data_IF_061840441324
#
_entry.id   IF_061840441324
#
_cell.length_a   1.000
_cell.length_b   1.000
_cell.length_c   1.000
_cell.angle_alpha   90.00
_cell.angle_beta   90.00
_cell.angle_gamma   90.00
#
_symmetry.space_group_name_H-M   'P 1'
#
loop_
_entity.id
_entity.type
_entity.pdbx_description
1 polymer ?
#
# COMPACT_ATOMS: atom_id res chain seq x y z
N UNK A 1 23.02 -27.86 -14.63
CA UNK A 1 21.33 -28.09 -15.51
C UNK A 1 20.90 -26.51 -15.01
N UNK A 2 20.44 -25.86 -16.44
CA UNK A 2 20.02 -24.78 -16.00
C UNK A 2 18.32 -24.61 -16.27
N UNK A 3 17.64 -24.65 -15.21
CA UNK A 3 16.73 -24.62 -14.95
C UNK A 3 15.77 -23.36 -14.82
N UNK A 4 15.62 -22.34 -15.91
CA UNK A 4 14.85 -21.54 -15.88
C UNK A 4 13.25 -21.08 -15.93
N UNK A 5 12.80 -20.66 -14.28
CA UNK A 5 12.01 -20.45 -13.80
C UNK A 5 11.15 -22.00 -13.98
N UNK A 6 10.99 -21.99 -12.77
CA UNK A 6 9.82 -23.26 -11.67
C UNK A 6 8.33 -23.30 -11.98
N UNK A 7 8.47 -21.67 -11.88
CA UNK A 7 6.50 -21.21 -11.52
C UNK A 7 6.19 -20.61 -12.70
N UNK A 8 6.45 -20.95 -14.15
CA UNK A 8 6.38 -20.05 -15.08
C UNK A 8 4.46 -19.12 -15.34
N UNK A 9 3.55 -20.05 -15.02
CA UNK A 9 2.24 -19.38 -14.55
C UNK A 9 2.27 -18.32 -13.65
N UNK A 10 2.87 -18.69 -12.68
CA UNK A 10 2.34 -17.87 -11.23
C UNK A 10 2.51 -16.52 -11.40
N UNK A 11 0.92 -15.93 -10.87
CA UNK A 11 1.06 -14.14 -10.85
C UNK A 11 1.25 -13.78 -9.87
N UNK A 12 1.02 -14.66 -8.72
CA UNK A 12 0.45 -14.20 -7.16
C UNK A 12 2.00 -14.54 -6.94
N UNK A 13 2.70 -13.55 -5.68
CA UNK A 13 3.72 -14.07 -5.09
C UNK A 13 3.47 -13.44 -3.49
N UNK A 14 3.55 -14.28 -2.47
CA UNK A 14 3.19 -13.98 -1.26
C UNK A 14 4.79 -14.53 -0.19
N UNK A 15 5.23 -13.53 0.06
CA UNK A 15 6.62 -13.46 1.40
C UNK A 15 5.56 -13.42 2.45
N UNK A 16 6.39 -14.33 3.68
CA UNK A 16 5.40 -14.71 4.47
C UNK A 16 6.64 -15.41 5.63
N UNK A 17 6.66 -15.40 6.89
CA UNK A 17 7.29 -15.46 7.85
C UNK A 17 8.92 -14.47 7.69
N UNK A 18 9.26 -15.08 8.78
CA UNK A 18 10.65 -14.24 9.18
C UNK A 18 11.47 -14.28 7.86
N UNK A 19 11.77 -13.53 7.30
CA UNK A 19 13.16 -13.06 5.81
C UNK A 19 13.73 -12.63 6.35
N UNK A 20 14.94 -13.51 7.36
CA UNK A 20 16.23 -12.68 7.76
C UNK A 20 17.49 -12.42 7.04
N UNK A 21 17.28 -13.09 5.42
CA UNK A 21 17.57 -13.08 4.47
C UNK A 21 18.42 -11.14 4.04
N UNK A 22 19.29 -11.26 3.15
CA UNK A 22 20.15 -10.21 2.44
C UNK A 22 19.56 -9.59 1.75
N UNK A 23 19.43 -8.49 1.35
CA UNK A 23 18.84 -7.83 0.15
C UNK A 23 19.32 -8.04 -1.13
N UNK A 24 20.17 -8.73 -1.17
CA UNK A 24 21.15 -9.64 -2.51
C UNK A 24 20.15 -10.47 -3.02
N UNK A 25 19.51 -11.33 -1.80
CA UNK A 25 19.31 -12.71 -2.13
C UNK A 25 17.86 -12.95 -2.88
N UNK A 26 16.88 -12.00 -2.98
CA UNK A 26 15.81 -11.79 -3.09
C UNK A 26 15.44 -10.97 -4.73
N UNK A 27 15.97 -11.20 -4.89
CA UNK A 27 16.61 -10.56 -7.17
C UNK A 27 17.20 -11.91 -7.57
N UNK A 28 18.09 -12.21 -7.00
CA UNK A 28 18.46 -13.59 -7.79
C UNK A 28 17.93 -14.94 -7.41
N UNK A 29 17.32 -14.90 -6.59
CA UNK A 29 16.59 -16.57 -6.45
C UNK A 29 15.19 -16.19 -7.10
N UNK A 30 14.67 -15.29 -7.03
CA UNK A 30 12.95 -14.94 -7.26
C UNK A 30 12.69 -14.98 -9.44
N UNK A 31 14.43 -14.21 -9.76
CA UNK A 31 14.70 -14.15 -11.20
C UNK A 31 14.60 -15.54 -11.98
N UNK A 32 15.48 -16.56 -10.76
CA UNK A 32 15.41 -17.99 -10.99
C UNK A 32 14.53 -19.04 -11.35
N UNK A 33 13.56 -18.21 -10.27
CA UNK A 33 12.08 -19.06 -10.19
C UNK A 33 10.81 -18.61 -10.62
N UNK A 34 10.72 -17.81 -10.52
CA UNK A 34 9.63 -17.66 -11.24
C UNK A 34 9.61 -16.03 -12.40
N UNK A 35 9.08 -16.07 -13.35
CA UNK A 35 8.88 -14.69 -13.89
C UNK A 35 8.09 -13.26 -13.44
N UNK A 36 9.23 -12.89 -12.73
CA UNK A 36 8.91 -11.39 -12.04
C UNK A 36 7.80 -10.64 -12.62
N UNK A 37 7.94 -10.44 -14.33
CA UNK A 37 7.13 -9.61 -15.17
C UNK A 37 5.87 -10.08 -14.66
N UNK A 38 5.44 -11.42 -14.90
CA UNK A 38 3.38 -11.55 -14.82
C UNK A 38 2.98 -11.17 -13.56
N UNK A 39 3.75 -11.66 -12.75
CA UNK A 39 3.01 -11.41 -11.37
C UNK A 39 2.19 -9.61 -11.06
N UNK A 40 1.12 -9.92 -11.05
CA UNK A 40 0.06 -9.22 -10.64
C UNK A 40 -0.16 -8.81 -9.41
N UNK A 41 -0.38 -9.63 -8.70
CA UNK A 41 -0.23 -9.49 -6.95
C UNK A 41 0.70 -9.45 -6.33
N UNK A 42 1.34 -9.12 -5.43
CA UNK A 42 2.30 -9.14 -4.05
C UNK A 42 1.50 -9.07 -2.47
N UNK A 43 2.03 -9.62 -1.92
CA UNK A 43 1.66 -10.22 -0.45
C UNK A 43 2.84 -10.12 0.32
N UNK A 44 2.65 -9.11 1.12
CA UNK A 44 4.31 -9.36 2.09
C UNK A 44 3.54 -9.11 3.46
N UNK A 45 3.82 -10.20 4.23
CA UNK A 45 3.34 -10.61 5.22
C UNK A 45 4.74 -11.70 6.03
N UNK A 46 5.16 -10.68 6.57
CA UNK A 46 6.24 -11.09 7.13
C UNK A 46 7.12 -9.23 8.02
N UNK A 47 7.11 -9.88 8.94
CA UNK A 47 7.27 -8.45 10.36
C UNK A 47 9.29 -8.11 10.01
N UNK A 48 9.71 -8.20 9.50
CA UNK A 48 11.06 -8.25 9.34
C UNK A 48 11.13 -7.66 7.97
N UNK A 49 10.18 -7.46 6.80
CA UNK A 49 10.39 -7.19 5.41
C UNK A 49 10.15 -5.63 5.83
N UNK A 50 11.40 -4.67 5.17
CA UNK A 50 11.78 -3.50 5.22
C UNK A 50 11.14 -2.83 4.14
N UNK A 51 10.61 -1.33 4.22
CA UNK A 51 9.88 -0.22 2.73
C UNK A 51 11.17 -0.37 1.83
N UNK A 52 12.10 -0.36 1.87
CA UNK A 52 13.16 -0.07 1.17
C UNK A 52 13.25 -1.90 0.56
N UNK A 53 13.09 -2.95 0.73
CA UNK A 53 12.73 -3.96 0.22
C UNK A 53 12.08 -4.12 -0.42
N UNK A 54 10.65 -3.85 -0.14
CA UNK A 54 9.21 -3.31 -1.03
C UNK A 54 9.47 -2.52 -2.23
N UNK A 55 9.99 -1.51 -2.32
CA UNK A 55 10.72 -0.65 -3.39
C UNK A 55 11.57 -1.60 -4.66
N UNK A 56 12.16 -1.97 -4.17
CA UNK A 56 13.15 -2.95 -4.75
C UNK A 56 12.87 -4.27 -5.28
N UNK A 57 11.55 -5.00 -4.92
CA UNK A 57 11.13 -5.91 -5.20
C UNK A 57 10.15 -5.41 -6.33
N UNK A 58 9.34 -3.92 -5.99
CA UNK A 58 8.58 -3.37 -6.83
C UNK A 58 9.45 -2.83 -8.33
N UNK A 59 10.31 -2.37 -8.32
CA UNK A 59 11.11 -2.29 -9.21
C UNK A 59 11.49 -3.58 -10.45
N UNK A 60 11.46 -4.45 -10.16
CA UNK A 60 11.54 -6.02 -10.92
C UNK A 60 10.31 -6.47 -11.25
N UNK A 61 9.24 -6.15 -10.34
CA UNK A 61 7.55 -6.40 -10.62
C UNK A 61 6.68 -5.34 -11.08
N UNK A 62 6.95 -5.05 -12.65
CA UNK A 62 6.34 -3.69 -13.15
C UNK A 62 5.23 -3.81 -13.42
N UNK A 63 4.55 -5.20 -13.32
CA UNK A 63 3.16 -5.39 -13.69
C UNK A 63 2.22 -5.47 -12.48
N UNK A 64 2.63 -5.49 -11.06
CA UNK A 64 2.02 -5.32 -10.03
C UNK A 64 0.28 -4.42 -9.83
N UNK A 65 -0.59 -4.93 -10.00
CA UNK A 65 -1.63 -4.07 -9.68
C UNK A 65 -2.64 -4.49 -7.83
N UNK A 66 -1.93 -5.37 -7.18
CA UNK A 66 -2.67 -5.53 -5.92
C UNK A 66 -1.57 -5.70 -5.05
N UNK A 67 -1.48 -4.75 -4.16
CA UNK A 67 -0.57 -4.56 -2.93
C UNK A 67 -1.22 -5.25 -1.96
N UNK A 68 -0.56 -6.03 -1.08
CA UNK A 68 -1.29 -6.21 0.52
C UNK A 68 0.48 -6.50 1.05
N UNK A 69 0.42 -5.35 2.16
CA UNK A 69 1.42 -4.93 3.19
C UNK A 69 1.38 -5.52 4.41
N UNK A 70 2.16 -6.31 5.23
CA UNK A 70 1.70 -6.46 6.57
C UNK A 70 3.34 -6.60 7.25
N UNK A 71 3.82 -5.70 7.64
CA UNK A 71 5.11 -5.58 8.08
C UNK A 71 5.76 -4.95 9.05
N UNK A 72 6.26 -5.05 10.41
CA UNK A 72 6.49 -4.11 11.36
C UNK A 72 7.66 -3.63 11.42
N UNK A 73 8.58 -3.34 10.34
CA UNK A 73 10.15 -2.95 10.12
C UNK A 73 10.05 -1.63 9.42
N UNK A 74 8.69 -1.20 9.22
CA UNK A 74 8.56 0.04 8.03
C UNK A 74 9.18 1.24 9.22
N UNK A 75 8.84 0.96 10.62
CA UNK A 75 8.54 1.97 11.57
C UNK A 75 10.30 1.98 11.91
N UNK A 76 11.32 1.39 11.44
CA UNK A 76 12.52 1.40 11.75
C UNK A 76 12.93 2.85 10.38
N UNK A 77 12.17 2.76 9.02
CA UNK A 77 12.79 3.22 7.86
C UNK A 77 12.60 4.55 8.13
N UNK A 78 14.02 5.24 7.48
CA UNK A 78 13.71 6.66 7.18
C UNK A 78 13.26 7.06 6.38
N UNK A 79 12.13 7.64 6.27
CA UNK A 79 11.01 7.76 5.25
C UNK A 79 11.66 8.88 4.30
N UNK A 80 11.92 9.72 4.88
CA UNK A 80 12.85 11.30 4.26
C UNK A 80 14.22 10.74 3.29
N UNK A 81 14.75 9.55 3.41
CA UNK A 81 15.77 9.25 2.63
C UNK A 81 15.43 7.94 1.73
N UNK A 82 14.08 7.59 2.02
CA UNK A 82 13.57 6.77 1.13
C UNK A 82 13.15 7.35 -0.11
N UNK A 83 12.10 8.63 -0.10
CA UNK A 83 11.39 9.41 -0.78
C UNK A 83 12.60 9.92 -1.70
N UNK A 84 13.63 9.91 -1.41
CA UNK A 84 14.85 11.24 -1.83
C UNK A 84 16.22 10.30 -3.05
N UNK A 85 15.38 8.57 -3.25
CA UNK A 85 15.94 7.46 -3.86
C UNK A 85 15.54 7.64 -4.93
N UNK A 86 16.17 7.41 -6.03
CA UNK A 86 16.01 7.50 -7.48
C UNK A 86 15.22 6.04 -7.79
N UNK A 87 15.64 5.31 -7.11
CA UNK A 87 14.55 4.00 -7.15
C UNK A 87 13.36 3.90 -6.87
N UNK A 88 13.26 5.22 -5.59
CA UNK A 88 11.93 4.92 -5.13
C UNK A 88 10.68 5.79 -6.30
N UNK A 89 11.46 7.00 -6.85
CA UNK A 89 10.98 7.78 -8.06
C UNK A 89 10.34 7.03 -8.61
N UNK A 90 11.57 6.27 -9.55
CA UNK A 90 11.47 5.75 -11.12
C UNK A 90 10.16 4.51 -10.21
N UNK A 91 9.67 4.20 -9.08
CA UNK A 91 8.85 2.52 -8.99
C UNK A 91 7.84 3.36 -9.06
N UNK A 92 7.14 4.71 -7.67
CA UNK A 92 6.49 5.51 -7.76
C UNK A 92 5.72 6.11 -9.55
N UNK A 93 6.38 6.32 -10.18
CA UNK A 93 6.32 7.24 -11.62
C UNK A 93 5.89 5.51 -12.58
N UNK A 94 6.47 4.73 -12.00
CA UNK A 94 6.18 3.58 -13.09
C UNK A 94 5.23 2.76 -12.69
N UNK A 95 5.41 2.06 -11.45
CA UNK A 95 4.07 0.88 -11.31
C UNK A 95 2.79 1.73 -11.42
N UNK A 96 2.11 0.04 -11.70
CA UNK A 96 0.03 0.06 -12.10
C UNK A 96 -0.19 -0.80 -10.51
N UNK A 97 0.19 -0.22 -9.22
CA UNK A 97 -1.04 -0.51 -8.47
C UNK A 97 -2.44 0.06 -7.88
N UNK A 98 -3.37 -0.37 -8.20
CA UNK A 98 -4.23 -0.18 -8.32
C UNK A 98 -4.92 0.06 -7.03
N UNK A 99 -4.43 -1.23 -6.23
CA UNK A 99 -5.39 -2.35 -5.08
C UNK A 99 -4.08 -2.13 -4.27
N UNK A 100 -4.04 -1.40 -2.66
CA UNK A 100 -3.08 -1.39 -2.07
C UNK A 100 -4.19 -1.96 -0.27
N UNK A 101 -3.45 -2.53 0.18
CA UNK A 101 -4.03 -2.75 1.63
C UNK A 101 -2.91 -3.11 2.61
N UNK A 102 -3.36 -2.03 3.53
CA UNK A 102 -2.32 -1.92 4.63
C UNK A 102 -2.65 -2.64 5.66
N UNK A 103 -2.06 -3.83 6.48
CA UNK A 103 -2.83 -4.88 7.52
C UNK A 103 -2.41 -4.10 8.90
N UNK A 104 -1.05 -3.37 9.10
CA UNK A 104 -1.41 -3.12 10.72
C UNK A 104 -1.48 -1.53 10.68
N UNK A 105 -1.44 -0.91 12.19
CA UNK A 105 -2.00 0.47 11.95
C UNK A 105 -0.21 0.68 12.07
N UNK A 106 -0.43 1.87 11.20
CA UNK A 106 0.95 2.48 10.68
C UNK A 106 0.46 4.07 11.18
N UNK A 107 2.07 4.43 11.33
CA UNK A 107 2.30 6.16 11.41
C UNK A 107 1.43 7.02 10.42
N UNK A 108 0.82 8.16 10.59
CA UNK A 108 0.63 9.04 9.63
C UNK A 108 2.09 9.03 8.29
N UNK A 109 3.12 9.26 8.68
CA UNK A 109 4.32 9.22 7.90
C UNK A 109 4.39 7.87 7.01
N UNK A 110 4.21 6.34 7.51
CA UNK A 110 4.27 5.30 6.79
C UNK A 110 3.06 5.41 5.52
N UNK A 111 1.87 5.86 6.02
CA UNK A 111 0.63 5.84 5.12
C UNK A 111 1.03 6.77 4.37
N UNK A 112 1.82 8.23 4.45
CA UNK A 112 2.51 9.14 3.43
C UNK A 112 3.09 8.39 2.43
N UNK A 113 3.94 7.32 3.37
CA UNK A 113 4.64 6.43 1.57
C UNK A 113 3.61 5.60 0.81
N UNK A 114 3.17 4.87 1.42
CA UNK A 114 2.00 4.42 0.65
C UNK A 114 1.53 5.20 -0.87
N UNK A 115 0.82 6.88 0.27
CA UNK A 115 0.06 7.37 -0.61
C UNK A 115 1.40 7.55 -1.85
N UNK A 116 2.12 8.24 -1.66
CA UNK A 116 3.17 8.92 -3.01
C UNK A 116 3.85 7.77 -3.57
N UNK A 117 3.86 6.54 -2.74
CA UNK A 117 4.39 5.74 -3.49
C UNK A 117 3.41 4.71 -4.70
N UNK A 118 1.93 5.00 -4.66
CA UNK A 118 0.80 4.74 -5.48
C UNK A 118 0.60 5.55 -6.30
N UNK A 119 0.62 6.21 -6.97
CA UNK A 119 -0.06 7.63 -7.99
C UNK A 119 -1.23 7.12 -8.58
N UNK A 120 -1.41 5.77 -9.07
CA UNK A 120 -2.56 5.23 -9.60
C UNK A 120 -3.59 4.02 -8.62
N UNK A 121 -3.39 4.47 -7.23
CA UNK A 121 -4.46 3.44 -6.76
C UNK A 121 -5.70 4.30 -7.20
N UNK A 122 -6.29 3.18 -6.92
CA UNK A 122 -7.98 3.40 -6.99
C UNK A 122 -8.48 2.48 -5.48
N UNK A 123 -8.03 2.23 -5.07
CA UNK A 123 -8.62 1.42 -3.65
C UNK A 123 -7.44 1.06 -2.85
N UNK A 124 -8.11 1.61 -0.97
CA UNK A 124 -6.86 2.05 -0.29
C UNK A 124 -7.37 1.39 0.63
N UNK A 125 -7.32 -0.17 1.37
CA UNK A 125 -7.65 -0.82 2.58
C UNK A 125 -6.59 -0.85 3.79
N UNK A 126 -7.12 0.09 5.09
CA UNK A 126 -5.96 0.48 5.93
C UNK A 126 -7.00 -0.21 7.29
N UNK A 127 -6.01 0.21 8.24
CA UNK A 127 -6.57 0.16 9.54
C UNK A 127 -5.52 1.46 10.47
N UNK A 128 -6.43 1.61 10.90
CA UNK A 128 -6.29 3.32 11.43
C UNK A 128 -6.29 3.56 12.95
N UNK A 129 -5.63 3.81 13.93
CA UNK A 129 -5.68 4.35 14.96
C UNK A 129 -7.19 5.51 15.50
N UNK A 130 -7.64 5.13 15.83
CA UNK A 130 -8.92 5.92 16.16
C UNK A 130 -8.85 7.89 15.89
N UNK A 131 -7.31 7.68 16.76
CA UNK A 131 -7.28 9.54 17.48
C UNK A 131 -6.40 9.50 16.22
N UNK A 132 -6.32 9.03 15.04
CA UNK A 132 -5.32 9.64 13.83
C UNK A 132 -6.35 9.40 12.60
N UNK A 133 -7.47 9.39 12.80
CA UNK A 133 -8.38 8.98 11.77
C UNK A 133 -8.91 10.42 10.77
N UNK A 134 -8.91 11.24 11.61
CA UNK A 134 -9.10 12.29 10.76
C UNK A 134 -7.61 13.15 10.11
N UNK A 135 -7.02 13.05 10.84
CA UNK A 135 -5.68 13.30 9.86
C UNK A 135 -5.46 12.88 9.02
N UNK A 136 -4.69 11.43 9.14
CA UNK A 136 -5.30 10.55 7.82
C UNK A 136 -6.12 10.44 6.90
N UNK A 137 -7.29 11.11 7.22
CA UNK A 137 -8.33 10.51 6.02
C UNK A 137 -8.51 11.96 5.48
N UNK A 138 -8.19 13.05 6.07
CA UNK A 138 -8.08 14.60 5.46
C UNK A 138 -6.73 14.39 4.24
N UNK A 139 -5.66 13.89 4.57
CA UNK A 139 -4.32 13.65 4.06
C UNK A 139 -4.74 13.03 2.77
N UNK A 140 -5.01 12.14 2.93
CA UNK A 140 -5.66 11.49 1.79
C UNK A 140 -6.47 12.06 0.90
N UNK A 141 -7.67 12.90 1.02
CA UNK A 141 -8.67 13.40 0.42
C UNK A 141 -7.99 14.37 -0.04
N UNK A 142 -7.28 15.44 0.79
CA UNK A 142 -6.23 16.36 -0.35
C UNK A 142 -5.42 15.78 -1.18
N UNK A 143 -4.92 14.38 -1.13
CA UNK A 143 -3.90 13.62 -1.82
C UNK A 143 -4.98 13.68 -3.13
N UNK A 144 -6.24 13.28 -3.30
CA UNK A 144 -6.80 13.19 -4.16
C UNK A 144 -6.79 14.14 -5.62
N UNK A 145 -6.79 15.37 -5.14
CA UNK A 145 -6.75 16.91 -5.64
C UNK A 145 -5.27 17.15 -6.19
N UNK A 146 -4.06 16.05 -6.17
CA UNK A 146 -3.13 16.52 -6.36
C UNK A 146 -2.73 14.75 -7.10
N UNK A 147 -2.31 14.22 -5.91
CA UNK A 147 -1.27 13.48 -6.26
C UNK A 147 -2.01 11.70 -6.30
N UNK A 148 -3.30 11.44 -6.07
CA UNK A 148 -3.76 10.25 -6.22
C UNK A 148 -5.19 10.22 -6.90
N UNK A 149 -5.11 10.89 -8.46
CA UNK A 149 -6.65 11.75 -8.48
C UNK A 149 -7.85 10.07 -9.18
N UNK A 150 -7.15 8.93 -9.14
CA UNK A 150 -8.14 7.84 -8.89
C UNK A 150 -8.64 7.41 -8.00
N UNK A 151 -7.84 7.56 -6.91
CA UNK A 151 -8.42 6.79 -5.64
C UNK A 151 -9.88 7.55 -5.50
N UNK A 152 -10.98 6.28 -5.83
CA UNK A 152 -11.84 6.60 -5.59
C UNK A 152 -12.61 5.50 -4.66
N UNK A 153 -11.78 4.61 -3.45
CA UNK A 153 -12.83 4.02 -2.46
C UNK A 153 -11.69 3.96 -0.96
N UNK A 154 -12.14 4.25 0.01
CA UNK A 154 -11.20 3.54 1.42
C UNK A 154 -11.79 3.28 2.16
N UNK A 155 -11.44 2.02 2.55
CA UNK A 155 -12.08 0.80 3.34
C UNK A 155 -11.29 1.03 4.64
N UNK A 156 -11.77 1.34 5.70
CA UNK A 156 -11.30 1.10 7.03
C UNK A 156 -11.28 0.42 7.73
N UNK A 157 -10.70 -0.72 7.94
CA UNK A 157 -10.42 -1.70 9.15
C UNK A 157 -11.25 -1.64 10.65
N UNK A 158 -11.68 -2.64 11.51
CA UNK A 158 -11.89 -2.22 12.87
C UNK A 158 -12.37 -0.93 13.20
N UNK A 159 -13.37 -0.28 12.50
CA UNK A 159 -14.46 0.94 12.83
C UNK A 159 -15.19 0.74 13.89
N UNK A 160 -15.70 1.57 14.49
CA UNK A 160 -17.01 2.02 15.09
C UNK A 160 -17.90 2.65 14.64
N UNK A 161 -19.42 2.43 14.70
CA UNK A 161 -20.21 3.25 13.97
C UNK A 161 -20.54 4.94 13.77
N UNK A 162 -19.82 5.19 15.41
CA UNK A 162 -19.49 6.73 15.86
C UNK A 162 -18.92 7.25 14.98
N UNK A 163 -17.61 6.51 14.24
CA UNK A 163 -16.49 6.93 13.28
C UNK A 163 -17.71 7.34 11.89
N UNK A 164 -18.42 7.16 11.79
CA UNK A 164 -19.26 7.57 10.36
C UNK A 164 -19.29 9.13 10.53
N UNK A 165 -19.93 9.31 11.78
CA UNK A 165 -20.69 10.97 11.93
C UNK A 165 -19.08 11.47 11.68
N UNK A 166 -18.43 11.46 12.68
CA UNK A 166 -16.53 12.25 12.31
C UNK A 166 -16.33 12.36 11.23
N UNK A 167 -16.58 11.11 10.42
CA UNK A 167 -15.67 11.74 8.84
C UNK A 167 -17.01 12.31 7.82
N UNK A 168 -17.88 12.12 8.21
CA UNK A 168 -19.26 12.84 7.35
C UNK A 168 -18.77 14.69 7.75
N UNK A 169 -18.70 14.60 9.04
CA UNK A 169 -18.65 16.19 9.72
C UNK A 169 -17.54 16.63 9.05
N UNK A 170 -16.00 15.85 8.83
CA UNK A 170 -15.22 15.78 8.20
C UNK A 170 -14.93 16.53 6.65
N UNK A 171 -15.42 15.55 6.14
CA UNK A 171 -16.06 15.82 4.72
C UNK A 171 -16.82 16.79 4.04
N UNK A 172 -18.20 17.38 4.79
CA UNK A 172 -18.50 18.32 5.04
C UNK A 172 -18.25 19.72 5.23
N UNK A 173 -17.31 19.87 6.44
CA UNK A 173 -17.33 21.00 6.69
C UNK A 173 -15.47 21.59 5.82
N UNK A 174 -14.92 20.77 5.42
CA UNK A 174 -13.58 21.05 4.94
C UNK A 174 -13.78 21.18 3.12
N UNK A 175 -15.42 20.03 2.71
CA UNK A 175 -15.34 20.27 1.36
C UNK A 175 -14.77 19.04 0.68
N UNK A 176 -13.91 18.54 1.09
CA UNK A 176 -13.53 17.53 0.52
C UNK A 176 -13.34 16.50 -0.36
N UNK A 177 -15.30 16.23 -0.55
CA UNK A 177 -15.26 15.26 -1.69
C UNK A 177 -16.71 15.65 -1.81
N UNK A 178 -17.50 15.90 -3.01
CA UNK A 178 -18.51 15.83 -3.32
C UNK A 178 -19.33 14.46 -4.04
N UNK A 179 -20.55 13.83 -3.94
CA UNK A 179 -21.30 12.86 -4.11
C UNK A 179 -20.80 11.22 -3.01
N UNK A 180 -20.02 11.79 -2.39
CA UNK A 180 -19.76 10.58 -1.66
C UNK A 180 -20.64 9.98 -0.99
N UNK A 181 -20.33 8.37 -0.47
CA UNK A 181 -21.07 7.14 0.19
C UNK A 181 -20.78 6.87 1.23
N UNK A 182 -21.18 6.95 2.42
CA UNK A 182 -20.02 6.39 3.47
C UNK A 182 -21.21 5.01 3.82
N UNK A 183 -20.70 3.76 4.15
CA UNK A 183 -21.66 2.67 4.73
C UNK A 183 -20.68 2.24 5.82
N UNK A 184 -20.99 1.20 7.05
CA UNK A 184 -20.59 0.21 7.51
C UNK A 184 -21.08 -1.03 7.65
N UNK A 185 -20.25 -1.69 7.69
CA UNK A 185 -20.56 -3.30 7.48
C UNK A 185 -19.60 -4.16 8.04
N UNK A 186 -19.95 -5.34 9.11
CA UNK A 186 -19.46 -6.20 9.62
C UNK A 186 -17.97 -5.20 10.92
N UNK A 187 -18.20 -4.03 11.47
CA UNK A 187 -17.33 -3.19 12.16
C UNK A 187 -16.15 -2.92 11.23
N UNK A 188 -16.94 -2.48 9.66
CA UNK A 188 -15.95 -1.81 8.82
C UNK A 188 -16.28 -0.41 8.05
N UNK A 189 -15.58 0.42 7.48
CA UNK A 189 -16.07 1.46 6.99
C UNK A 189 -15.55 1.53 5.95
N UNK A 190 -16.76 1.68 4.93
CA UNK A 190 -16.38 2.14 3.36
C UNK A 190 -16.82 3.45 2.74
N UNK A 191 -15.95 3.85 2.32
CA UNK A 191 -16.43 5.22 1.58
C UNK A 191 -15.72 5.67 0.32
N UNK A 192 -16.72 5.88 -0.26
CA UNK A 192 -16.67 5.56 -2.09
C UNK A 192 -17.27 7.27 -2.28
N UNK A 193 -16.67 7.80 -3.76
CA UNK A 193 -17.06 8.47 -4.39
C UNK A 193 -16.40 8.32 -5.76
#
# INVERSE_FOLDING_TARGET
MNCVNYFRNATKLTLSHNFAESRVWLRIILKRIIPLKQLTTLIIDCDTFSFDQLIKLLHFTPNIHTLTFNSQSITESNSMLIQQSETFRLVSNTNKITNVTIKEKYSFENIKLFVTLCPRMQNLTIDIYTQHLESIIRFILLKTKINIPHLCSIYIKNTRKSMIGILKTLIESEELLDNYLIKSIDSQLYLWW
#
